data_IF_139533326794
#
_entry.id   IF_139533326794
#
_cell.length_a   1.000
_cell.length_b   1.000
_cell.length_c   1.000
_cell.angle_alpha   90.00
_cell.angle_beta   90.00
_cell.angle_gamma   90.00
#
_symmetry.space_group_name_H-M   'P 1'
#
loop_
_entity.id
_entity.type
_entity.pdbx_description
1 polymer ?
#
# COMPACT_ATOMS: atom_id res chain seq x y z
N UNK A 1 -19.45 4.50 4.09
CA UNK A 1 -18.12 3.14 4.11
C UNK A 1 -16.91 3.44 5.13
N UNK A 2 -17.22 2.32 6.06
CA UNK A 2 -15.75 2.73 7.29
C UNK A 2 -14.60 1.80 7.07
N UNK A 3 -13.50 2.61 6.23
CA UNK A 3 -12.59 1.32 5.67
C UNK A 3 -11.17 2.03 6.97
N UNK A 4 -11.01 1.34 7.27
CA UNK A 4 -10.08 1.73 8.48
C UNK A 4 -8.59 2.03 8.23
N UNK A 5 -8.31 3.13 8.92
CA UNK A 5 -6.95 4.17 8.49
C UNK A 5 -5.92 3.19 7.62
N UNK A 6 -5.39 2.33 8.47
CA UNK A 6 -4.73 1.03 7.79
C UNK A 6 -5.00 0.72 6.33
N UNK A 7 -6.01 0.28 6.16
CA UNK A 7 -6.66 0.21 4.67
C UNK A 7 -6.13 1.10 4.05
N UNK A 8 -6.80 2.28 4.32
CA UNK A 8 -6.88 3.38 3.12
C UNK A 8 -5.12 3.77 3.30
N UNK A 9 -4.04 3.58 3.90
CA UNK A 9 -3.01 4.06 3.95
C UNK A 9 -2.24 2.74 2.75
N UNK A 10 -2.90 1.42 2.80
CA UNK A 10 -2.33 0.87 1.93
C UNK A 10 -2.50 0.93 0.40
N UNK A 11 -4.11 1.59 0.23
CA UNK A 11 -4.64 2.07 -0.86
C UNK A 11 -3.57 3.02 -1.18
N UNK A 12 -3.87 4.05 -0.86
CA UNK A 12 -2.97 5.49 -1.21
C UNK A 12 -1.25 4.31 -1.65
N UNK A 13 -0.93 4.12 -0.72
CA UNK A 13 0.73 3.52 -1.39
C UNK A 13 0.61 2.21 -2.56
N UNK A 14 -0.40 1.37 -3.18
CA UNK A 14 -0.86 0.84 -4.00
C UNK A 14 -1.13 1.71 -5.25
N UNK A 15 -1.67 2.80 -4.98
CA UNK A 15 -1.74 3.61 -6.20
C UNK A 15 -0.67 4.49 -6.51
N UNK A 16 -0.19 4.60 -5.68
CA UNK A 16 1.28 5.98 -5.47
C UNK A 16 2.37 4.43 -6.63
N UNK A 17 2.72 3.41 -6.23
CA UNK A 17 3.71 2.50 -6.93
C UNK A 17 2.73 2.13 -8.12
N UNK A 18 1.42 1.65 -8.39
CA UNK A 18 1.15 1.81 -9.88
C UNK A 18 1.04 2.53 -10.79
N UNK A 19 0.76 4.25 -10.46
CA UNK A 19 1.20 5.30 -11.16
C UNK A 19 2.59 5.13 -11.46
N UNK A 20 3.81 4.86 -10.43
CA UNK A 20 5.14 4.95 -10.68
C UNK A 20 5.86 3.85 -11.74
N UNK A 21 4.78 2.87 -11.76
CA UNK A 21 5.60 1.58 -12.76
C UNK A 21 4.59 1.04 -13.58
N UNK A 22 3.24 2.00 -13.93
CA UNK A 22 2.86 2.30 -14.89
C UNK A 22 1.43 1.09 -14.66
N UNK A 23 1.61 0.28 -13.51
CA UNK A 23 0.70 -0.96 -13.89
C UNK A 23 -0.04 -0.91 -12.91
N UNK A 24 -1.34 -1.89 -12.68
CA UNK A 24 -2.61 -1.80 -12.02
C UNK A 24 -2.11 -1.83 -10.39
N UNK A 25 -3.20 -1.23 -10.08
CA UNK A 25 -3.80 -1.20 -8.68
C UNK A 25 -3.24 -2.71 -7.59
N UNK A 26 -3.86 -3.99 -8.42
CA UNK A 26 -4.03 -5.01 -7.73
C UNK A 26 -2.45 -6.06 -7.90
N UNK A 27 -1.81 -5.35 -9.02
CA UNK A 27 -0.14 -5.86 -9.53
C UNK A 27 0.84 -5.10 -8.15
N UNK A 28 0.10 -3.46 -7.85
CA UNK A 28 1.20 -3.03 -7.04
C UNK A 28 0.51 -3.31 -5.58
N UNK A 29 -0.51 -3.86 -5.00
CA UNK A 29 -0.62 -4.82 -4.15
C UNK A 29 0.32 -5.37 -2.84
N UNK A 30 0.69 -5.87 -3.76
CA UNK A 30 1.77 -6.70 -2.68
C UNK A 30 2.87 -6.11 -2.27
N UNK A 31 3.35 -5.08 -3.36
CA UNK A 31 4.96 -4.31 -3.19
C UNK A 31 4.10 -3.02 -2.03
N UNK A 32 2.85 -3.06 -1.96
CA UNK A 32 2.44 -1.78 -1.44
C UNK A 32 2.12 -2.54 0.70
N UNK A 33 1.97 -3.14 0.25
CA UNK A 33 1.44 -4.11 1.60
C UNK A 33 3.16 -4.66 2.22
N UNK A 34 4.12 -5.01 1.40
CA UNK A 34 5.32 -5.28 1.93
C UNK A 34 5.98 -3.31 2.54
N UNK A 35 5.66 -2.87 1.69
CA UNK A 35 6.19 -1.35 2.17
C UNK A 35 5.44 -0.84 3.64
N UNK A 36 4.01 -0.83 3.72
CA UNK A 36 3.09 -1.06 4.82
C UNK A 36 4.02 -1.19 6.36
N UNK A 37 4.31 -2.52 5.57
CA UNK A 37 4.81 -3.25 7.11
C UNK A 37 6.37 -3.35 7.16
N UNK A 38 7.25 -2.86 6.50
CA UNK A 38 8.65 -2.65 6.39
C UNK A 38 8.07 -0.96 7.61
N UNK A 39 7.57 0.28 7.15
CA UNK A 39 7.33 1.45 7.87
C UNK A 39 6.87 1.65 8.65
N UNK A 40 5.52 0.31 8.95
CA UNK A 40 4.63 0.22 10.53
C UNK A 40 4.65 -0.69 11.36
N UNK A 41 5.24 -1.64 10.71
CA UNK A 41 5.51 -3.02 11.54
C UNK A 41 7.11 -2.89 12.29
N UNK A 42 8.07 -2.53 11.20
CA UNK A 42 9.33 -2.86 11.86
C UNK A 42 9.82 -1.75 12.86
N UNK A 43 9.07 -0.97 13.32
CA UNK A 43 9.19 -0.50 15.09
C UNK A 43 9.48 -0.98 16.10
N UNK A 44 9.90 -1.97 15.95
CA UNK A 44 10.14 -2.94 17.16
C UNK A 44 11.76 -3.14 17.75
#
# INVERSE_FOLDING_TARGET
MNISRRAMKIIELAQKIANKRGVTVQDAWNDAMKEYKEKYEYVA
#
